data_IF_197443161147
#
_entry.id   IF_197443161147
#
_cell.length_a   1.000
_cell.length_b   1.000
_cell.length_c   1.000
_cell.angle_alpha   90.00
_cell.angle_beta   90.00
_cell.angle_gamma   90.00
#
_symmetry.space_group_name_H-M   'P 1'
#
loop_
_entity.id
_entity.type
_entity.pdbx_description
1 polymer ?
#
# COMPACT_ATOMS: atom_id res chain seq x y z
N UNK A 1 29.89 -64.09 -0.87
CA UNK A 1 29.32 -64.65 -1.02
C UNK A 1 27.93 -63.80 -1.00
N UNK A 2 26.53 -63.25 -2.50
CA UNK A 2 26.36 -64.51 -2.61
C UNK A 2 26.35 -63.26 -3.84
N UNK A 3 26.41 -63.60 -5.47
CA UNK A 3 25.59 -64.33 -6.58
C UNK A 3 24.19 -64.17 -6.36
N UNK A 4 23.58 -63.77 -7.99
CA UNK A 4 23.34 -63.77 -9.06
C UNK A 4 22.72 -63.24 -9.56
N UNK A 5 22.70 -62.80 -10.62
CA UNK A 5 22.28 -62.77 -11.87
C UNK A 5 20.56 -62.36 -12.09
N UNK A 6 19.53 -61.94 -12.73
CA UNK A 6 19.15 -61.84 -13.57
C UNK A 6 17.95 -60.99 -14.40
N UNK A 7 17.86 -60.67 -15.38
CA UNK A 7 18.41 -60.65 -16.83
C UNK A 7 16.99 -59.55 -17.65
N UNK A 8 17.77 -58.68 -18.24
CA UNK A 8 17.83 -58.35 -19.37
C UNK A 8 16.38 -58.25 -20.36
N UNK A 9 16.44 -57.15 -21.48
CA UNK A 9 14.87 -56.27 -21.60
C UNK A 9 14.30 -57.09 -23.33
N UNK A 10 13.61 -56.41 -24.02
CA UNK A 10 13.53 -56.01 -25.17
C UNK A 10 12.07 -55.75 -25.46
N UNK A 11 12.12 -54.16 -26.17
CA UNK A 11 12.20 -53.97 -27.61
C UNK A 11 10.39 -54.02 -27.91
N UNK A 12 9.99 -53.20 -28.84
CA UNK A 12 10.11 -52.13 -29.65
C UNK A 12 8.67 -51.72 -30.00
N UNK A 13 8.82 -50.67 -30.13
CA UNK A 13 8.25 -50.10 -31.43
C UNK A 13 6.89 -50.75 -32.20
N UNK A 14 5.60 -50.26 -32.51
CA UNK A 14 4.87 -50.77 -33.63
C UNK A 14 3.54 -49.05 -33.59
N UNK A 15 3.50 -48.46 -33.94
CA UNK A 15 2.57 -47.36 -34.36
C UNK A 15 1.90 -48.79 -35.82
N UNK A 16 1.10 -48.63 -35.58
CA UNK A 16 -0.17 -48.90 -37.04
C UNK A 16 -1.64 -48.90 -36.96
N UNK A 17 -2.29 -47.60 -36.66
CA UNK A 17 -3.64 -47.48 -37.80
C UNK A 17 -4.96 -48.65 -37.32
N UNK A 18 -5.54 -47.84 -36.54
CA UNK A 18 -7.36 -48.11 -36.04
C UNK A 18 -7.98 -47.38 -36.69
N UNK A 19 -7.79 -47.44 -38.69
CA UNK A 19 -8.84 -47.19 -39.51
C UNK A 19 -9.14 -48.43 -40.49
N UNK A 20 -10.20 -49.46 -39.79
CA UNK A 20 -10.93 -50.41 -40.56
C UNK A 20 -12.01 -50.95 -39.74
N UNK A 21 -13.08 -50.08 -39.18
CA UNK A 21 -14.33 -50.60 -38.60
C UNK A 21 -15.25 -50.42 -39.58
N UNK A 22 -15.07 -49.69 -40.66
CA UNK A 22 -16.42 -49.43 -41.67
C UNK A 22 -16.01 -50.24 -43.08
N UNK A 23 -16.05 -51.37 -43.12
CA UNK A 23 -15.74 -52.64 -44.23
C UNK A 23 -16.19 -54.12 -44.16
N UNK A 24 -17.13 -54.33 -43.31
CA UNK A 24 -17.92 -55.72 -43.03
C UNK A 24 -19.62 -55.81 -42.90
N UNK A 25 -20.14 -54.79 -43.47
CA UNK A 25 -21.20 -54.68 -44.06
C UNK A 25 -21.42 -53.90 -45.55
N UNK A 26 -20.91 -54.66 -46.13
CA UNK A 26 -21.32 -54.46 -48.03
C UNK A 26 -20.96 -55.16 -49.16
N UNK A 27 -20.84 -56.80 -48.91
CA UNK A 27 -20.62 -57.84 -49.58
C UNK A 27 -21.20 -58.82 -49.76
N UNK A 28 -22.63 -58.46 -49.72
CA UNK A 28 -24.00 -59.07 -49.59
C UNK A 28 -24.75 -58.80 -49.62
N UNK A 29 -25.06 -57.98 -50.93
CA UNK A 29 -25.83 -57.65 -51.73
C UNK A 29 -25.71 -56.66 -53.93
N UNK A 30 -24.70 -57.40 -53.99
CA UNK A 30 -24.49 -56.80 -55.58
C UNK A 30 -24.98 -57.88 -56.67
N UNK A 31 -25.33 -58.72 -55.87
CA UNK A 31 -26.03 -59.42 -57.28
C UNK A 31 -27.66 -59.15 -57.53
N UNK A 32 -28.40 -59.25 -56.41
CA UNK A 32 -29.77 -58.59 -56.80
C UNK A 32 -30.24 -57.39 -57.35
N UNK A 33 -29.10 -56.48 -56.86
CA UNK A 33 -29.87 -55.11 -57.86
C UNK A 33 -29.20 -55.10 -59.25
N UNK A 34 -28.65 -56.35 -59.84
CA UNK A 34 -28.14 -56.12 -61.38
C UNK A 34 -29.01 -57.31 -62.31
N UNK A 35 -29.93 -57.63 -61.28
CA UNK A 35 -30.86 -58.81 -62.28
C UNK A 35 -32.47 -58.28 -62.33
N UNK A 36 -33.06 -57.08 -61.51
CA UNK A 36 -33.98 -56.49 -61.82
C UNK A 36 -34.36 -55.17 -62.10
N UNK A 37 -33.41 -54.67 -62.98
CA UNK A 37 -33.44 -53.52 -63.88
C UNK A 37 -33.60 -54.26 -65.31
N UNK A 38 -34.08 -55.30 -65.51
CA UNK A 38 -34.07 -55.78 -66.97
C UNK A 38 -35.41 -56.59 -67.43
N UNK A 39 -36.23 -56.47 -66.64
CA UNK A 39 -37.81 -57.13 -66.24
C UNK A 39 -38.84 -56.17 -66.42
N UNK A 40 -38.84 -54.75 -66.25
CA UNK A 40 -40.24 -54.07 -66.19
C UNK A 40 -39.82 -53.13 -67.75
N UNK A 41 -40.17 -53.76 -68.84
CA UNK A 41 -40.57 -53.02 -69.84
C UNK A 41 -41.98 -52.91 -69.93
N UNK A 42 -42.82 -51.79 -70.21
CA UNK A 42 -43.86 -51.21 -70.83
C UNK A 42 -45.18 -51.51 -69.87
N UNK A 43 -45.65 -50.48 -69.09
CA UNK A 43 -47.22 -50.12 -69.51
C UNK A 43 -47.38 -48.86 -69.11
N UNK A 44 -47.63 -47.92 -70.41
CA UNK A 44 -48.62 -47.03 -70.45
C UNK A 44 -49.20 -46.06 -68.98
N UNK A 45 -47.86 -44.58 -69.52
CA UNK A 45 -48.26 -43.09 -69.08
C UNK A 45 -50.04 -43.18 -68.71
N UNK A 46 -50.65 -42.63 -67.44
CA UNK A 46 -51.37 -41.13 -67.33
C UNK A 46 -52.15 -40.98 -65.87
N UNK A 47 -52.27 -41.81 -65.07
CA UNK A 47 -52.65 -41.51 -63.47
C UNK A 47 -52.39 -41.52 -62.63
N UNK A 48 -51.08 -41.16 -62.74
CA UNK A 48 -50.32 -41.08 -61.06
C UNK A 48 -49.54 -39.86 -60.51
N UNK A 49 -50.19 -38.64 -60.02
CA UNK A 49 -50.24 -37.67 -59.14
C UNK A 49 -50.74 -37.17 -57.80
N UNK A 50 -52.00 -37.93 -57.95
CA UNK A 50 -53.43 -37.42 -57.16
C UNK A 50 -53.07 -38.37 -55.76
N UNK A 51 -52.49 -39.91 -56.20
CA UNK A 51 -52.41 -40.89 -54.89
C UNK A 51 -51.50 -40.69 -54.07
N UNK A 52 -50.59 -39.94 -54.40
CA UNK A 52 -48.79 -39.84 -54.02
C UNK A 52 -48.66 -38.26 -53.41
N UNK A 53 -49.98 -37.46 -53.89
CA UNK A 53 -50.27 -35.69 -52.90
C UNK A 53 -50.53 -36.49 -51.44
N UNK A 54 -51.92 -37.39 -51.39
CA UNK A 54 -52.65 -37.17 -50.33
C UNK A 54 -52.36 -38.15 -49.55
N UNK A 55 -51.17 -38.63 -49.74
CA UNK A 55 -50.01 -39.44 -47.90
C UNK A 55 -49.43 -38.96 -47.32
N UNK A 56 -48.99 -37.09 -48.51
CA UNK A 56 -48.27 -36.27 -47.55
C UNK A 56 -48.57 -35.58 -46.56
N UNK A 57 -50.03 -35.46 -46.37
CA UNK A 57 -50.53 -34.64 -45.09
C UNK A 57 -50.90 -34.86 -43.93
N UNK A 58 -50.81 -36.44 -43.65
CA UNK A 58 -51.23 -37.09 -42.08
C UNK A 58 -50.71 -37.33 -41.30
N UNK A 59 -49.08 -36.13 -41.39
CA UNK A 59 -48.23 -36.94 -39.74
C UNK A 59 -47.49 -35.58 -39.39
N UNK A 60 -48.04 -34.67 -39.32
CA UNK A 60 -47.29 -33.59 -38.40
C UNK A 60 -48.10 -33.27 -37.45
N UNK A 61 -47.81 -34.60 -36.20
CA UNK A 61 -47.86 -34.45 -34.96
C UNK A 61 -46.94 -33.84 -33.97
N UNK A 62 -47.16 -32.75 -33.87
CA UNK A 62 -45.60 -32.21 -32.87
C UNK A 62 -46.12 -32.69 -31.00
N UNK A 63 -45.27 -33.01 -30.79
CA UNK A 63 -45.26 -33.38 -29.16
C UNK A 63 -44.51 -31.88 -28.61
N UNK A 64 -44.99 -31.48 -27.88
CA UNK A 64 -44.34 -30.15 -27.04
C UNK A 64 -42.97 -30.99 -25.87
N UNK A 65 -42.02 -30.51 -26.27
CA UNK A 65 -40.92 -30.96 -25.61
C UNK A 65 -40.72 -30.31 -24.26
N UNK A 66 -40.44 -30.20 -23.34
CA UNK A 66 -40.27 -29.72 -22.01
C UNK A 66 -38.79 -30.11 -20.70
N UNK A 67 -38.78 -29.56 -20.36
CA UNK A 67 -37.48 -29.73 -19.46
C UNK A 67 -37.50 -29.92 -17.86
N UNK A 68 -37.16 -30.78 -16.95
CA UNK A 68 -36.86 -30.47 -15.57
C UNK A 68 -36.38 -28.76 -15.15
N UNK A 69 -37.03 -28.13 -14.94
CA UNK A 69 -36.30 -26.74 -14.63
C UNK A 69 -35.37 -26.73 -12.87
N UNK A 70 -35.93 -27.65 -12.00
CA UNK A 70 -35.17 -27.69 -10.85
C UNK A 70 -33.75 -28.29 -10.51
N UNK A 71 -32.72 -27.83 -10.12
CA UNK A 71 -31.46 -28.27 -10.07
C UNK A 71 -31.56 -29.30 -8.90
N UNK A 72 -32.65 -30.11 -8.62
CA UNK A 72 -32.74 -31.01 -7.72
C UNK A 72 -33.69 -32.43 -8.05
N UNK A 73 -33.48 -33.44 -8.00
CA UNK A 73 -34.31 -34.61 -8.12
C UNK A 73 -35.80 -34.57 -8.11
N UNK A 74 -36.19 -34.69 -8.94
CA UNK A 74 -37.60 -34.31 -8.86
C UNK A 74 -38.48 -35.84 -8.87
N UNK A 75 -39.67 -36.11 -8.14
CA UNK A 75 -40.67 -37.42 -8.42
C UNK A 75 -41.36 -37.17 -9.19
N UNK A 76 -41.38 -38.70 -10.29
CA UNK A 76 -42.25 -38.32 -11.03
C UNK A 76 -43.54 -39.17 -10.13
N UNK A 77 -44.42 -38.93 -10.70
CA UNK A 77 -45.59 -39.59 -9.50
C UNK A 77 -46.71 -40.26 -10.63
N UNK A 78 -47.55 -41.32 -10.03
CA UNK A 78 -48.29 -41.97 -10.57
C UNK A 78 -49.85 -41.14 -11.16
N UNK A 79 -50.13 -40.31 -9.83
CA UNK A 79 -51.44 -39.69 -10.09
C UNK A 79 -51.14 -38.18 -10.21
N UNK A 80 -52.58 -37.08 -10.43
CA UNK A 80 -51.83 -35.87 -10.03
C UNK A 80 -52.29 -35.30 -8.59
N UNK A 81 -51.83 -36.07 -7.90
CA UNK A 81 -51.78 -35.52 -6.25
C UNK A 81 -50.29 -35.95 -5.85
N UNK A 82 -50.10 -34.56 -4.77
CA UNK A 82 -48.56 -34.57 -3.92
C UNK A 82 -48.37 -35.72 -3.10
N UNK A 83 -49.23 -36.69 -2.77
CA UNK A 83 -49.28 -37.89 -2.25
C UNK A 83 -49.05 -39.13 -2.62
N UNK A 84 -49.42 -39.18 -4.03
CA UNK A 84 -48.95 -40.13 -4.84
C UNK A 84 -48.04 -41.36 -4.47
N UNK A 85 -47.99 -42.25 -4.86
CA UNK A 85 -46.56 -43.20 -5.07
C UNK A 85 -45.63 -42.58 -6.18
N UNK A 86 -44.52 -42.23 -5.78
CA UNK A 86 -43.27 -41.84 -6.86
C UNK A 86 -42.77 -43.17 -7.37
N UNK A 87 -43.05 -42.79 -8.97
CA UNK A 87 -42.44 -43.92 -10.40
C UNK A 87 -41.63 -43.93 -10.51
N UNK A 88 -40.72 -42.62 -10.13
CA UNK A 88 -38.70 -42.62 -10.89
C UNK A 88 -38.73 -41.45 -10.18
N UNK A 89 -37.65 -41.01 -10.04
CA UNK A 89 -36.72 -39.66 -9.85
C UNK A 89 -35.97 -39.02 -10.95
N UNK A 90 -36.56 -37.87 -11.56
CA UNK A 90 -36.11 -37.40 -12.03
C UNK A 90 -35.17 -36.54 -11.77
N UNK A 91 -33.62 -36.94 -12.48
CA UNK A 91 -32.47 -35.14 -12.68
C UNK A 91 -32.78 -34.22 -13.34
N UNK A 92 -32.40 -33.37 -12.78
CA UNK A 92 -32.68 -31.97 -13.35
C UNK A 92 -32.19 -31.84 -14.69
N UNK A 93 -33.05 -31.41 -15.33
CA UNK A 93 -32.77 -30.96 -16.71
C UNK A 93 -32.80 -32.29 -17.71
N UNK A 94 -33.63 -33.20 -17.33
CA UNK A 94 -33.88 -34.44 -17.97
C UNK A 94 -35.29 -33.95 -19.09
N UNK A 95 -35.32 -34.49 -20.11
CA UNK A 95 -36.54 -33.95 -21.62
C UNK A 95 -37.32 -35.12 -21.30
N UNK A 96 -38.25 -34.48 -21.51
CA UNK A 96 -39.33 -35.22 -21.23
C UNK A 96 -40.83 -34.70 -21.90
N UNK A 97 -41.71 -35.46 -22.68
CA UNK A 97 -42.78 -35.23 -23.65
C UNK A 97 -44.19 -34.88 -22.68
N UNK A 98 -44.48 -33.31 -23.01
CA UNK A 98 -46.20 -33.27 -22.42
C UNK A 98 -47.03 -34.10 -23.08
N UNK A 99 -47.78 -34.50 -22.49
CA UNK A 99 -48.99 -35.29 -22.79
C UNK A 99 -50.64 -34.48 -22.93
N UNK A 100 -49.68 -33.71 -20.98
CA UNK A 100 -51.48 -32.87 -21.07
C UNK A 100 -51.19 -32.30 -19.91
N UNK A 101 -51.71 -31.09 -19.78
CA UNK A 101 -51.57 -30.04 -18.43
C UNK A 101 -52.97 -29.83 -17.83
N UNK A 102 -53.33 -29.97 -16.88
CA UNK A 102 -54.11 -29.93 -15.59
C UNK A 102 -54.03 -28.45 -14.92
N UNK A 103 -54.79 -27.89 -15.73
CA UNK A 103 -54.64 -25.98 -14.76
C UNK A 103 -55.29 -26.29 -13.25
N UNK A 104 -56.18 -26.86 -12.82
CA UNK A 104 -57.18 -27.16 -11.78
C UNK A 104 -56.23 -28.19 -10.64
N UNK A 105 -55.23 -29.10 -11.01
CA UNK A 105 -54.63 -29.95 -9.96
C UNK A 105 -52.95 -29.43 -9.79
N UNK A 106 -52.43 -28.49 -10.65
CA UNK A 106 -51.18 -27.80 -11.04
C UNK A 106 -50.21 -29.11 -11.33
N UNK A 107 -51.09 -30.54 -12.05
CA UNK A 107 -49.98 -31.70 -12.74
C UNK A 107 -50.19 -31.23 -14.30
N UNK A 108 -49.11 -31.86 -14.61
CA UNK A 108 -48.38 -32.38 -15.99
C UNK A 108 -48.58 -33.89 -16.23
N UNK A 109 -49.15 -34.17 -16.96
CA UNK A 109 -48.53 -35.62 -17.32
C UNK A 109 -47.57 -35.74 -18.50
N UNK A 110 -46.69 -35.92 -18.37
CA UNK A 110 -45.51 -36.33 -19.43
C UNK A 110 -45.08 -37.72 -19.59
N UNK A 111 -44.48 -38.16 -20.47
CA UNK A 111 -43.97 -39.12 -20.92
C UNK A 111 -42.49 -39.30 -20.81
N UNK A 112 -41.44 -39.91 -20.46
CA UNK A 112 -39.90 -39.42 -20.33
C UNK A 112 -39.20 -40.78 -21.75
N UNK A 113 -38.48 -40.63 -22.28
CA UNK A 113 -37.75 -41.38 -23.41
C UNK A 113 -37.73 -42.70 -23.10
N UNK A 114 -37.87 -43.36 -22.23
CA UNK A 114 -37.94 -44.87 -21.41
C UNK A 114 -38.97 -45.59 -21.44
N UNK A 115 -39.90 -44.20 -22.13
CA UNK A 115 -41.70 -44.67 -22.13
C UNK A 115 -42.16 -44.77 -21.14
N UNK A 116 -41.66 -44.54 -19.85
CA UNK A 116 -42.81 -44.38 -18.67
C UNK A 116 -43.17 -43.30 -18.16
N UNK A 117 -44.81 -43.22 -17.93
CA UNK A 117 -45.57 -42.34 -18.00
C UNK A 117 -45.57 -42.04 -16.52
N UNK A 118 -46.57 -40.53 -16.13
CA UNK A 118 -46.19 -40.20 -14.66
C UNK A 118 -46.87 -38.73 -14.65
N UNK A 119 -46.88 -38.10 -13.63
CA UNK A 119 -47.30 -36.44 -13.28
C UNK A 119 -46.50 -35.49 -12.23
N UNK A 120 -45.99 -34.60 -12.80
CA UNK A 120 -44.94 -33.79 -11.98
C UNK A 120 -45.38 -32.34 -12.29
N UNK A 121 -45.34 -32.27 -10.95
CA UNK A 121 -45.68 -30.74 -10.77
C UNK A 121 -45.48 -29.62 -11.70
N UNK A 122 -46.50 -28.68 -12.71
CA UNK A 122 -46.55 -27.75 -13.68
C UNK A 122 -45.14 -26.55 -13.41
N UNK A 123 -45.40 -26.21 -12.11
CA UNK A 123 -44.23 -25.23 -11.64
C UNK A 123 -42.62 -25.55 -12.03
N UNK A 124 -42.43 -26.79 -12.14
CA UNK A 124 -41.13 -27.73 -12.41
C UNK A 124 -40.45 -28.16 -13.69
N UNK A 125 -41.76 -28.05 -14.88
CA UNK A 125 -41.49 -27.68 -16.36
C UNK A 125 -41.14 -27.22 -16.76
N UNK A 126 -40.01 -26.57 -17.44
CA UNK A 126 -39.58 -25.26 -18.31
C UNK A 126 -39.62 -25.72 -19.64
N UNK A 127 -40.30 -25.04 -21.00
CA UNK A 127 -39.82 -25.36 -21.63
C UNK A 127 -38.13 -24.76 -22.55
N UNK A 128 -37.71 -23.99 -21.59
CA UNK A 128 -36.16 -24.09 -21.91
C UNK A 128 -35.31 -25.43 -20.54
N UNK A 129 -34.12 -25.74 -21.36
CA UNK A 129 -33.34 -26.23 -20.39
C UNK A 129 -32.77 -25.35 -19.55
N UNK A 130 -32.13 -25.76 -17.57
CA UNK A 130 -31.60 -25.36 -16.75
C UNK A 130 -30.34 -24.83 -17.15
N UNK A 131 -30.27 -23.48 -16.94
CA UNK A 131 -28.94 -22.89 -16.95
C UNK A 131 -28.31 -22.82 -15.84
N UNK A 132 -27.55 -23.99 -16.28
CA UNK A 132 -26.49 -24.71 -15.34
C UNK A 132 -25.39 -23.92 -15.11
N UNK A 133 -24.81 -23.33 -16.57
CA UNK A 133 -24.12 -22.40 -17.07
C UNK A 133 -24.08 -21.13 -15.84
N UNK A 134 -25.22 -20.27 -15.88
CA UNK A 134 -25.60 -19.00 -14.75
C UNK A 134 -24.88 -19.50 -13.49
N UNK A 135 -25.24 -20.53 -12.97
CA UNK A 135 -24.63 -20.96 -11.38
C UNK A 135 -23.09 -21.06 -11.65
N UNK A 136 -22.72 -21.54 -12.40
CA UNK A 136 -21.02 -21.57 -12.16
C UNK A 136 -20.83 -20.35 -12.14
N UNK A 137 -20.84 -19.16 -13.13
CA UNK A 137 -20.47 -18.07 -13.93
C UNK A 137 -20.90 -17.29 -12.16
N UNK A 138 -22.08 -17.71 -11.74
CA UNK A 138 -22.44 -16.40 -10.28
C UNK A 138 -21.23 -17.23 -9.26
N UNK A 139 -20.90 -18.39 -9.46
CA UNK A 139 -21.03 -18.97 -8.02
C UNK A 139 -19.00 -18.38 -8.17
N UNK A 140 -18.45 -18.56 -9.51
CA UNK A 140 -16.75 -18.38 -9.94
C UNK A 140 -17.12 -16.60 -9.36
N UNK A 141 -17.46 -16.12 -9.62
CA UNK A 141 -18.17 -14.23 -9.63
C UNK A 141 -17.85 -14.12 -7.81
N UNK A 142 -18.46 -14.86 -7.23
CA UNK A 142 -18.65 -14.61 -5.91
C UNK A 142 -17.51 -15.05 -4.84
N UNK A 143 -16.66 -16.34 -5.76
CA UNK A 143 -14.89 -16.63 -5.40
C UNK A 143 -14.56 -15.24 -5.52
N UNK A 144 -14.47 -15.15 -7.14
CA UNK A 144 -13.33 -14.23 -7.24
C UNK A 144 -13.39 -12.52 -6.18
N UNK A 145 -14.63 -11.82 -6.08
CA UNK A 145 -14.76 -10.85 -5.02
C UNK A 145 -14.95 -11.31 -3.63
N UNK A 146 -14.58 -12.47 -3.08
CA UNK A 146 -14.74 -12.97 -1.93
C UNK A 146 -13.01 -13.04 -2.05
N UNK A 147 -12.08 -13.40 -2.84
CA UNK A 147 -10.71 -13.26 -3.07
C UNK A 147 -10.02 -12.24 -3.16
N UNK A 148 -11.02 -10.86 -3.92
CA UNK A 148 -10.46 -9.63 -3.93
C UNK A 148 -10.93 -9.13 -2.41
N UNK A 149 -12.06 -9.03 -2.03
CA UNK A 149 -12.23 -8.89 -0.23
C UNK A 149 -11.24 -9.03 0.16
N UNK A 150 -10.58 -10.12 0.40
CA UNK A 150 -9.73 -10.77 1.49
C UNK A 150 -7.86 -10.31 0.67
N UNK A 151 -7.77 -10.08 -0.55
CA UNK A 151 -6.55 -9.11 -0.65
C UNK A 151 -6.67 -8.11 0.16
N UNK A 152 -7.55 -7.14 -0.30
CA UNK A 152 -8.18 -5.81 -0.33
C UNK A 152 -7.56 -5.56 1.33
N UNK A 153 -8.57 -6.49 2.28
CA UNK A 153 -8.33 -6.56 3.66
C UNK A 153 -6.77 -6.83 4.00
N UNK A 154 -6.20 -7.65 3.17
CA UNK A 154 -4.78 -8.17 3.79
C UNK A 154 -3.87 -6.65 3.12
N UNK A 155 -4.39 -6.23 2.17
CA UNK A 155 -3.15 -5.01 1.72
C UNK A 155 -3.91 -3.41 2.57
N UNK A 156 -5.06 -3.44 3.12
CA UNK A 156 -5.39 -2.59 4.26
C UNK A 156 -4.55 -2.88 5.50
N UNK A 157 -4.36 -4.48 5.95
CA UNK A 157 -3.42 -4.65 6.83
C UNK A 157 -2.51 -4.25 7.02
N UNK A 158 -1.45 -4.94 5.61
CA UNK A 158 0.00 -4.32 5.57
C UNK A 158 0.05 -2.93 5.25
N UNK A 159 -1.03 -1.69 4.88
CA UNK A 159 -0.69 -0.57 4.72
C UNK A 159 -1.24 0.05 6.45
N UNK A 160 -1.81 -0.37 6.91
CA UNK A 160 -2.19 0.19 8.39
C UNK A 160 -0.98 -0.07 9.33
N UNK A 161 -0.25 -1.32 8.97
CA UNK A 161 1.34 -1.70 9.65
C UNK A 161 2.41 -1.21 8.89
N UNK A 162 2.42 -0.55 7.73
CA UNK A 162 3.10 0.78 7.43
C UNK A 162 2.72 2.00 7.72
N UNK A 163 1.53 2.51 7.75
CA UNK A 163 1.20 3.71 8.78
C UNK A 163 1.44 3.84 9.90
N UNK A 164 1.56 2.44 10.95
CA UNK A 164 1.57 2.49 12.08
C UNK A 164 2.94 3.20 13.00
N UNK A 165 2.77 3.93 13.65
CA UNK A 165 3.61 5.11 14.27
C UNK A 165 4.96 4.27 14.72
N UNK A 166 5.22 2.59 14.66
CA UNK A 166 6.39 2.31 14.73
C UNK A 166 7.30 2.08 14.14
N UNK A 167 6.86 2.51 12.56
CA UNK A 167 8.15 1.96 12.06
C UNK A 167 9.52 3.05 11.99
N UNK A 168 10.30 2.09 12.44
CA UNK A 168 12.11 2.89 12.37
C UNK A 168 12.31 3.87 11.73
N UNK A 169 11.91 4.23 11.10
CA UNK A 169 11.72 5.21 10.13
C UNK A 169 11.39 6.78 10.79
N UNK A 170 10.15 6.92 11.60
CA UNK A 170 9.93 7.87 12.31
C UNK A 170 11.01 8.18 13.48
N UNK A 171 11.01 6.84 14.07
CA UNK A 171 11.90 6.69 15.33
C UNK A 171 13.12 7.56 14.35
N UNK A 172 13.70 7.18 13.68
CA UNK A 172 14.58 8.05 13.28
C UNK A 172 14.93 9.23 13.32
N UNK A 173 13.85 9.51 12.60
CA UNK A 173 13.11 11.19 12.00
C UNK A 173 13.06 12.24 13.36
N UNK A 174 12.34 11.53 14.45
CA UNK A 174 12.08 11.83 15.60
C UNK A 174 13.59 12.60 16.41
N UNK A 175 14.30 11.16 15.95
CA UNK A 175 15.72 11.36 16.75
C UNK A 175 17.00 12.51 16.11
N UNK A 176 16.24 12.26 14.79
CA UNK A 176 17.40 13.39 13.86
C UNK A 176 16.57 14.73 14.57
N UNK A 177 15.18 14.48 14.40
CA UNK A 177 14.74 16.23 14.80
C UNK A 177 15.27 16.78 15.87
N UNK A 178 15.03 15.74 17.08
CA UNK A 178 15.50 16.07 18.17
C UNK A 178 17.04 16.44 18.47
N UNK A 179 17.88 15.86 17.58
CA UNK A 179 19.50 16.36 17.48
C UNK A 179 19.78 17.38 17.09
N UNK A 180 19.11 17.64 15.76
CA UNK A 180 19.02 19.27 15.43
C UNK A 180 18.67 20.04 16.00
N UNK A 181 17.59 20.23 16.95
CA UNK A 181 17.31 20.81 17.32
C UNK A 181 17.99 21.22 18.93
N UNK A 182 18.92 20.18 19.31
CA UNK A 182 20.03 20.36 20.15
C UNK A 182 21.27 21.37 19.38
N UNK A 183 21.86 20.95 18.19
CA UNK A 183 22.70 21.46 17.49
C UNK A 183 22.37 22.94 17.57
N UNK A 184 21.04 22.98 17.18
CA UNK A 184 20.74 25.12 17.03
C UNK A 184 20.75 25.67 18.26
N UNK A 185 19.88 24.91 19.47
CA UNK A 185 20.61 25.48 20.77
C UNK A 185 21.71 25.82 21.06
N UNK A 186 22.72 24.58 20.98
CA UNK A 186 24.15 24.87 21.55
C UNK A 186 24.68 25.77 20.45
N UNK A 187 24.48 25.88 19.08
CA UNK A 187 25.07 26.94 18.41
C UNK A 187 24.41 28.23 19.22
N UNK A 188 23.58 28.26 19.39
CA UNK A 188 22.35 30.23 19.52
C UNK A 188 23.35 30.34 21.21
N UNK A 189 23.69 28.91 22.05
CA UNK A 189 24.22 29.49 23.42
C UNK A 189 25.91 29.83 23.08
N UNK A 190 26.43 28.89 22.21
CA UNK A 190 28.20 29.07 21.96
C UNK A 190 28.16 30.53 20.96
N UNK A 191 27.10 31.43 20.53
CA UNK A 191 27.20 32.41 19.54
C UNK A 191 26.99 33.56 20.60
N UNK A 192 25.77 33.23 21.92
CA UNK A 192 25.60 34.21 22.49
C UNK A 192 26.83 34.25 23.46
N UNK A 193 27.40 33.11 23.84
CA UNK A 193 28.58 33.67 24.77
C UNK A 193 29.82 34.33 24.20
N UNK A 194 29.81 34.08 23.30
CA UNK A 194 31.22 34.46 21.91
C UNK A 194 30.45 35.90 22.22
N UNK A 195 29.59 36.29 22.24
CA UNK A 195 29.17 38.37 22.17
C UNK A 195 29.18 38.61 23.65
N UNK A 196 29.32 37.57 24.52
CA UNK A 196 29.33 37.98 26.24
C UNK A 196 30.45 37.88 26.12
N UNK A 197 31.47 37.30 25.78
CA UNK A 197 33.14 37.45 25.97
C UNK A 197 33.50 38.74 25.02
N UNK A 198 33.12 38.94 24.02
CA UNK A 198 33.28 39.98 23.20
C UNK A 198 33.37 40.81 24.22
N UNK A 199 31.99 41.37 24.62
CA UNK A 199 31.65 42.63 25.58
C UNK A 199 32.91 42.91 26.57
N UNK A 200 32.91 41.40 27.43
CA UNK A 200 33.83 41.56 28.69
C UNK A 200 35.46 41.88 28.28
N UNK A 201 35.93 41.63 27.09
CA UNK A 201 36.99 42.14 26.30
C UNK A 201 37.20 43.61 25.89
N UNK A 202 36.01 43.77 25.83
CA UNK A 202 36.10 45.61 25.42
C UNK A 202 36.08 45.93 26.59
N UNK A 203 34.88 45.60 27.56
CA UNK A 203 34.93 46.31 28.41
C UNK A 203 36.62 46.07 29.59
N UNK A 204 37.19 45.21 29.80
CA UNK A 204 38.26 45.26 30.15
C UNK A 204 39.26 45.70 29.96
N UNK A 205 39.13 46.25 28.42
CA UNK A 205 40.15 46.82 27.35
C UNK A 205 40.10 48.31 28.02
N UNK A 206 38.67 48.35 28.10
CA UNK A 206 38.25 50.07 28.57
C UNK A 206 39.04 50.51 29.67
N UNK A 207 38.97 49.62 30.78
CA UNK A 207 39.41 49.60 32.22
C UNK A 207 40.86 50.08 32.28
N UNK A 208 41.48 48.70 31.23
CA UNK A 208 42.71 49.29 31.60
C UNK A 208 43.65 50.36 30.89
N UNK A 209 42.75 50.89 29.93
CA UNK A 209 43.26 52.23 29.54
C UNK A 209 42.51 53.10 30.40
N UNK A 210 41.82 53.47 31.14
CA UNK A 210 40.68 54.50 32.18
C UNK A 210 42.33 54.12 33.10
N UNK A 211 42.38 53.19 33.74
CA UNK A 211 43.51 52.84 35.08
C UNK A 211 44.55 53.71 34.80
N UNK A 212 45.36 53.38 32.80
CA UNK A 212 46.21 54.09 32.72
C UNK A 212 46.38 55.49 32.77
N UNK A 213 44.97 55.87 32.45
CA UNK A 213 45.17 57.44 32.33
C UNK A 213 45.02 57.79 33.51
N UNK A 214 44.73 57.77 34.61
CA UNK A 214 44.70 57.78 35.82
C UNK A 214 45.92 57.66 36.77
N UNK A 215 46.45 56.76 36.09
CA UNK A 215 47.92 56.91 36.43
C UNK A 215 48.81 57.74 36.21
N UNK A 216 48.68 57.94 34.94
CA UNK A 216 49.38 58.98 34.26
C UNK A 216 48.59 60.76 35.04
N UNK A 217 47.71 60.67 34.88
CA UNK A 217 46.65 62.14 35.71
C UNK A 217 47.37 61.92 37.26
N UNK A 218 47.54 60.80 37.90
CA UNK A 218 47.71 61.20 39.35
C UNK A 218 49.02 61.00 39.30
N UNK A 219 49.88 60.79 38.33
CA UNK A 219 51.52 60.52 38.52
C UNK A 219 52.06 62.63 37.52
N UNK A 220 51.15 62.69 36.86
CA UNK A 220 51.50 64.26 36.64
C UNK A 220 50.83 65.05 37.49
N UNK A 221 49.98 64.85 37.93
CA UNK A 221 49.50 66.11 39.64
C UNK A 221 50.41 65.62 40.89
N UNK A 222 51.37 64.80 41.01
CA UNK A 222 52.06 64.47 41.72
C UNK A 222 53.08 65.31 41.53
N UNK A 223 53.66 65.27 39.92
CA UNK A 223 55.39 65.90 39.19
C UNK A 223 54.77 67.03 39.81
N UNK A 224 53.14 67.98 39.26
CA UNK A 224 53.02 69.37 39.82
C UNK A 224 53.23 69.93 41.05
N UNK A 225 52.25 68.85 41.94
CA UNK A 225 52.37 69.09 43.41
C UNK A 225 54.17 69.07 44.08
N UNK A 226 55.33 68.52 43.64
CA UNK A 226 56.51 68.16 43.62
C UNK A 226 57.05 69.60 43.29
N UNK A 227 56.94 69.99 42.04
CA UNK A 227 57.80 70.72 41.21
C UNK A 227 57.25 72.36 41.75
N UNK A 228 55.98 72.40 42.19
CA UNK A 228 55.69 73.55 43.25
C UNK A 228 55.92 73.92 44.22
N UNK A 229 56.22 72.09 45.40
CA UNK A 229 56.88 72.19 46.27
C UNK A 229 58.33 72.35 46.31
N UNK A 230 59.28 72.24 45.04
CA UNK A 230 60.68 72.52 45.25
C UNK A 230 60.95 73.69 44.58
N UNK A 231 60.01 74.71 44.08
CA UNK A 231 59.43 75.76 43.62
C UNK A 231 59.83 76.77 45.03
N UNK A 232 59.15 76.26 45.78
CA UNK A 232 59.28 77.25 47.02
C UNK A 232 60.31 77.37 47.81
N UNK A 233 60.91 76.20 48.23
CA UNK A 233 62.03 76.13 48.62
C UNK A 233 62.75 76.94 48.09
N UNK A 234 63.53 76.72 47.20
CA UNK A 234 64.43 77.46 46.25
C UNK A 234 64.04 78.67 46.74
N UNK A 235 62.95 79.80 46.23
CA UNK A 235 62.43 81.01 46.77
C UNK A 235 62.73 81.20 48.07
N UNK A 236 62.71 80.40 49.22
CA UNK A 236 62.58 80.60 50.43
C UNK A 236 64.25 80.55 50.73
N UNK A 237 65.12 79.58 50.33
CA UNK A 237 66.18 79.73 50.64
C UNK A 237 67.38 81.12 49.45
N UNK A 238 66.64 81.29 48.27
CA UNK A 238 66.96 82.45 47.75
C UNK A 238 67.29 83.73 48.26
N UNK A 239 65.78 83.80 49.43
CA UNK A 239 65.27 85.08 50.06
C UNK A 239 66.40 84.95 51.69
N UNK A 240 66.61 83.37 52.07
CA UNK A 240 67.67 83.50 53.32
C UNK A 240 68.75 83.99 53.09
N UNK A 241 69.33 83.43 51.59
CA UNK A 241 70.57 83.95 51.16
C UNK A 241 70.80 85.24 50.76
N UNK A 242 70.03 85.81 50.59
CA UNK A 242 69.90 87.38 50.50
C UNK A 242 70.02 88.61 51.82
N UNK A 243 69.31 87.49 52.63
CA UNK A 243 69.02 88.46 54.11
C UNK A 243 70.03 88.47 55.01
N UNK A 244 70.97 87.24 54.90
CA UNK A 244 72.15 87.12 55.14
C UNK A 244 73.53 87.79 54.82
N UNK A 245 73.12 88.08 53.46
CA UNK A 245 74.66 88.76 52.81
C UNK A 245 73.88 90.47 53.68
N UNK A 246 72.71 91.07 53.28
CA UNK A 246 72.70 92.17 53.67
C UNK A 246 73.04 92.38 55.29
N UNK A 247 72.42 91.48 55.97
CA UNK A 247 72.97 91.05 57.75
C UNK A 247 74.39 91.51 57.73
N UNK A 248 75.06 90.52 57.02
CA UNK A 248 76.23 90.41 56.97
C UNK A 248 77.60 92.13 56.90
N UNK A 249 76.62 92.31 55.82
CA UNK A 249 76.88 93.79 55.46
C UNK A 249 76.74 94.88 56.51
N UNK A 250 75.47 95.01 57.06
CA UNK A 250 74.83 95.96 57.57
C UNK A 250 75.22 95.45 59.30
N UNK A 251 75.91 94.77 59.92
CA UNK A 251 75.76 94.92 61.28
C UNK A 251 77.25 95.05 61.54
N UNK A 252 78.73 94.97 60.38
CA UNK A 252 79.20 95.75 60.75
C UNK A 252 79.50 97.02 60.96
N UNK A 253 78.40 97.46 60.39
CA UNK A 253 78.63 99.21 60.33
C UNK A 253 77.93 99.81 61.65
N UNK A 254 76.85 98.80 61.80
CA UNK A 254 76.16 99.42 62.75
C UNK A 254 77.01 99.15 64.07
N UNK A 255 77.72 100.31 64.32
CA UNK A 255 78.49 100.76 65.51
C UNK A 255 77.65 100.97 66.88
N UNK A 256 77.76 100.51 67.28
CA UNK A 256 77.19 100.23 68.91
C UNK A 256 77.94 101.36 69.26
N UNK A 257 77.31 102.53 69.59
CA UNK A 257 78.54 103.28 69.99
C UNK A 257 78.05 103.62 71.41
N UNK A 258 78.88 102.75 72.30
CA UNK A 258 78.54 102.89 73.93
C UNK A 258 79.36 104.34 74.35
N UNK A 259 77.84 104.75 74.73
CA UNK A 259 78.18 106.01 75.44
C UNK A 259 78.82 105.64 76.78
N UNK A 260 80.20 105.75 77.05
CA UNK A 260 81.20 105.71 77.96
C UNK A 260 80.95 107.17 78.35
N UNK A 261 80.37 107.75 79.52
CA UNK A 261 80.34 108.53 80.29
C UNK A 261 79.56 108.39 81.46
N UNK A 262 80.46 108.65 82.94
CA UNK A 262 80.80 109.28 83.19
C UNK A 262 81.74 108.84 84.20
N UNK A 263 83.06 108.64 84.59
CA UNK A 263 84.05 108.86 85.57
C UNK A 263 82.96 110.15 86.86
N UNK A 264 82.32 110.34 87.72
CA UNK A 264 83.03 111.01 88.72
C UNK A 264 82.58 110.03 90.42
N UNK A 265 83.44 110.00 91.26
CA UNK A 265 83.66 109.56 92.42
C UNK A 265 83.62 108.14 92.99
#
# INVERSE_FOLDING_TARGET
>A
MARKASSLPKRKTACIRKKRFLNFFCVQNKAIFNKLNHLFLEVSVNHRPAFLLLLLVSATATAKTAFVANNSDLPLRSRETPKSRVVSLLPAGTPVEVLGENARSGFTHVQLQSGQQGYIATKNISAEPPNNSQSSAISASLNSLQTENNILKEDLAKLKTSIAPDTPLEQTLTIERDRLDRELTELKKAAANQIQLKTERDTLQEDIVNVKRELEQMKLENNALKDGAKQDWFLYGGMLSLAGVILGFILPKLSWRRKNGWDRL
#
